data_IF_927549573670
#
_entry.id   IF_927549573670
#
_cell.length_a   1.000
_cell.length_b   1.000
_cell.length_c   1.000
_cell.angle_alpha   90.00
_cell.angle_beta   90.00
_cell.angle_gamma   90.00
#
_symmetry.space_group_name_H-M   'P 1'
#
loop_
_entity.id
_entity.type
_entity.pdbx_description
1 polymer ?
#
# COMPACT_ATOMS: atom_id res chain seq x y z
N UNK A 1 -74.82 23.26 -9.15
CA UNK A 1 -75.00 24.54 -8.56
C UNK A 1 -73.19 25.06 -8.56
N UNK A 2 -72.92 26.44 -9.68
CA UNK A 2 -72.03 27.44 -9.43
C UNK A 2 -70.83 27.14 -8.22
N UNK A 3 -69.66 26.71 -8.83
CA UNK A 3 -68.86 27.77 -9.95
C UNK A 3 -68.44 29.01 -8.74
N UNK A 4 -67.36 29.19 -8.60
CA UNK A 4 -66.39 30.40 -9.21
C UNK A 4 -64.63 30.37 -9.06
N UNK A 5 -64.13 30.19 -10.31
CA UNK A 5 -62.38 30.55 -10.18
C UNK A 5 -62.30 32.16 -9.84
N UNK A 6 -61.52 32.39 -9.83
CA UNK A 6 -60.61 33.99 -10.03
C UNK A 6 -59.34 33.55 -10.55
N UNK A 7 -58.88 34.23 -11.84
CA UNK A 7 -57.92 34.45 -11.81
C UNK A 7 -57.26 35.55 -12.71
N UNK A 8 -56.03 36.18 -12.65
CA UNK A 8 -54.65 37.61 -13.21
C UNK A 8 -56.03 38.91 -13.68
N UNK A 9 -54.92 40.01 -13.67
CA UNK A 9 -54.36 40.02 -14.85
C UNK A 9 -53.09 40.94 -15.03
N UNK A 10 -52.56 40.83 -16.53
CA UNK A 10 -51.34 41.32 -16.72
C UNK A 10 -51.78 42.66 -17.07
N UNK A 11 -50.01 43.77 -16.99
CA UNK A 11 -49.72 44.76 -18.39
C UNK A 11 -48.32 44.89 -18.24
N UNK A 12 -47.25 44.47 -19.49
CA UNK A 12 -47.45 45.07 -20.37
C UNK A 12 -46.61 46.33 -20.64
N UNK A 13 -45.59 46.44 -21.41
CA UNK A 13 -45.16 47.51 -21.86
C UNK A 13 -43.62 46.78 -22.91
N UNK A 14 -43.51 47.37 -24.27
CA UNK A 14 -42.69 46.92 -25.32
C UNK A 14 -41.97 48.60 -26.11
N UNK A 15 -41.42 48.29 -26.69
CA UNK A 15 -40.26 48.72 -27.33
C UNK A 15 -39.20 47.97 -28.40
N UNK A 16 -38.72 47.57 -29.42
CA UNK A 16 -38.77 48.41 -31.07
C UNK A 16 -37.20 48.88 -30.47
N UNK A 17 -35.90 48.83 -31.02
CA UNK A 17 -35.88 48.46 -32.87
C UNK A 17 -34.28 48.19 -33.29
N UNK A 18 -33.98 47.49 -34.27
CA UNK A 18 -33.08 47.29 -35.16
C UNK A 18 -32.81 48.51 -36.07
N UNK A 19 -30.74 48.68 -36.13
CA UNK A 19 -30.70 48.60 -37.32
C UNK A 19 -29.13 48.69 -37.77
N UNK A 20 -28.50 48.15 -38.04
CA UNK A 20 -27.03 47.90 -38.90
C UNK A 20 -26.55 49.05 -39.63
N UNK A 21 -24.93 48.69 -39.27
CA UNK A 21 -23.96 48.39 -40.86
C UNK A 21 -23.33 49.77 -40.76
N UNK A 22 -22.23 50.03 -41.33
CA UNK A 22 -21.38 50.44 -42.28
C UNK A 22 -20.68 51.68 -41.86
N UNK A 23 -19.08 51.40 -41.64
CA UNK A 23 -18.17 51.96 -41.52
C UNK A 23 -17.61 53.56 -42.51
N UNK A 24 -16.27 53.93 -42.49
CA UNK A 24 -15.59 54.53 -43.20
C UNK A 24 -14.34 55.73 -41.92
N UNK A 25 -13.46 55.19 -41.86
CA UNK A 25 -11.95 55.73 -41.07
C UNK A 25 -12.18 58.07 -41.01
N UNK A 26 -11.02 58.47 -40.61
CA UNK A 26 -10.68 58.35 -39.31
C UNK A 26 -10.68 59.58 -38.92
N UNK A 27 -10.01 59.80 -37.20
CA UNK A 27 -8.73 60.73 -37.22
C UNK A 27 -7.91 60.10 -35.84
N UNK A 28 -6.25 60.19 -36.09
CA UNK A 28 -5.30 59.61 -35.18
C UNK A 28 -4.86 59.79 -33.90
N UNK A 29 -4.53 59.52 -33.49
CA UNK A 29 -3.22 58.77 -32.58
C UNK A 29 -3.94 59.59 -30.70
N UNK A 30 -4.02 58.56 -30.02
CA UNK A 30 -3.15 58.63 -28.39
C UNK A 30 -3.01 57.23 -27.97
N UNK A 31 -1.94 57.16 -27.56
CA UNK A 31 -0.90 55.97 -27.39
C UNK A 31 -1.44 55.52 -26.24
N UNK A 32 -1.14 53.97 -26.67
CA UNK A 32 -1.74 52.57 -26.07
C UNK A 32 -1.13 52.44 -24.44
N UNK A 33 -1.70 52.17 -23.56
CA UNK A 33 -1.62 51.15 -22.27
C UNK A 33 -2.40 49.94 -22.78
N UNK A 34 -1.74 48.61 -23.03
CA UNK A 34 -2.34 47.43 -23.07
C UNK A 34 -2.72 46.67 -22.04
N UNK A 35 -3.75 45.88 -22.21
CA UNK A 35 -4.62 45.02 -20.85
C UNK A 35 -4.06 44.16 -20.12
N UNK A 36 -4.41 44.07 -18.65
CA UNK A 36 -4.22 42.64 -18.09
C UNK A 36 -4.22 41.03 -18.66
N UNK A 37 -3.38 40.42 -18.84
CA UNK A 37 -3.60 38.82 -19.06
C UNK A 37 -3.79 38.09 -17.68
N UNK A 38 -4.37 37.15 -18.27
CA UNK A 38 -4.64 35.81 -17.11
C UNK A 38 -3.33 35.13 -16.27
N UNK A 39 -3.80 34.81 -14.95
CA UNK A 39 -3.08 34.37 -13.83
C UNK A 39 -1.96 33.50 -14.15
N UNK A 40 -0.94 33.50 -14.88
CA UNK A 40 0.09 32.62 -14.64
C UNK A 40 0.74 32.19 -13.40
N UNK A 41 1.29 31.03 -12.66
CA UNK A 41 1.69 30.68 -11.81
C UNK A 41 3.14 31.15 -11.60
N UNK A 42 3.49 31.95 -10.65
CA UNK A 42 4.95 32.34 -10.55
C UNK A 42 5.29 31.30 -9.40
N UNK A 43 6.38 31.14 -9.78
CA UNK A 43 7.37 30.49 -8.88
C UNK A 43 8.07 31.40 -7.93
N UNK A 44 7.69 31.16 -7.03
CA UNK A 44 8.07 31.61 -5.29
C UNK A 44 10.21 31.36 -5.46
N UNK A 45 10.71 32.26 -5.55
CA UNK A 45 12.25 31.90 -5.30
C UNK A 45 12.91 31.28 -4.30
N UNK A 46 13.84 30.18 -4.16
CA UNK A 46 14.49 30.12 -2.99
C UNK A 46 14.79 31.08 -2.33
N UNK A 47 14.94 31.28 -0.54
CA UNK A 47 15.86 32.58 -0.06
C UNK A 47 16.95 32.16 -0.08
N UNK A 48 17.50 32.98 -0.21
CA UNK A 48 18.92 32.74 -0.14
C UNK A 48 19.22 33.29 0.92
N UNK A 49 20.33 32.56 1.76
CA UNK A 49 21.26 32.61 3.14
C UNK A 49 20.61 33.98 4.04
N UNK A 50 19.93 33.88 4.62
CA UNK A 50 20.06 34.60 6.20
C UNK A 50 20.40 34.13 7.28
N UNK A 51 21.35 33.91 8.09
CA UNK A 51 22.32 33.54 9.36
C UNK A 51 21.04 33.54 9.85
N UNK A 52 20.75 32.17 10.56
CA UNK A 52 20.16 32.32 11.86
C UNK A 52 21.37 31.30 12.80
N UNK A 53 21.73 32.36 13.62
CA UNK A 53 21.92 31.10 15.15
C UNK A 53 21.18 31.96 16.25
N UNK A 54 20.33 30.69 16.29
CA UNK A 54 19.63 31.39 17.64
C UNK A 54 18.87 30.44 18.12
N UNK A 55 19.16 29.72 19.05
CA UNK A 55 18.83 28.49 20.00
C UNK A 55 17.15 28.25 20.12
N UNK A 56 16.63 27.40 18.93
CA UNK A 56 15.50 26.41 19.29
C UNK A 56 16.37 24.94 20.27
N UNK A 57 15.76 24.79 21.53
CA UNK A 57 16.42 23.53 22.35
C UNK A 57 15.92 21.99 20.91
N UNK A 58 17.48 22.21 20.77
CA UNK A 58 17.02 20.85 19.89
C UNK A 58 17.00 20.02 21.09
N UNK A 59 15.92 18.76 20.89
CA UNK A 59 15.39 17.66 21.53
C UNK A 59 17.44 17.21 21.89
N UNK A 60 17.45 16.93 23.04
CA UNK A 60 19.06 16.19 23.54
C UNK A 60 18.95 15.30 22.76
N UNK A 61 20.07 15.21 22.14
CA UNK A 61 20.32 13.77 20.98
C UNK A 61 20.78 12.92 22.82
N UNK A 62 19.93 11.39 22.47
CA UNK A 62 20.05 10.32 23.40
C UNK A 62 21.37 10.51 23.30
N UNK A 63 22.33 10.49 24.88
CA UNK A 63 23.75 10.60 24.87
C UNK A 63 23.79 9.48 24.10
N UNK A 64 25.11 9.39 23.11
CA UNK A 64 25.40 8.45 21.99
C UNK A 64 25.78 7.75 23.29
N UNK A 65 25.62 6.32 23.12
CA UNK A 65 26.01 5.52 24.36
C UNK A 65 27.56 5.32 23.88
N UNK A 66 27.93 5.45 25.15
CA UNK A 66 29.95 5.52 24.72
C UNK A 66 30.39 3.99 24.03
N UNK A 67 30.97 4.28 23.18
CA UNK A 67 31.47 3.17 22.23
C UNK A 67 32.05 2.22 23.56
N UNK A 68 31.85 0.66 23.16
CA UNK A 68 32.07 -0.20 24.65
C UNK A 68 33.78 0.01 24.37
N UNK A 69 34.23 -0.49 26.10
CA UNK A 69 35.89 -0.50 25.73
C UNK A 69 36.16 -1.43 25.08
N UNK A 70 37.65 -1.68 24.71
CA UNK A 70 38.16 -2.75 23.88
C UNK A 70 37.81 -4.42 24.95
N UNK A 71 38.17 -3.92 26.12
CA UNK A 71 37.77 -5.05 26.93
C UNK A 71 35.94 -5.76 27.05
N UNK A 72 35.03 -5.03 27.03
CA UNK A 72 33.90 -4.86 26.66
C UNK A 72 33.44 -5.82 25.01
N UNK A 73 33.87 -5.01 24.06
CA UNK A 73 33.75 -5.49 23.08
C UNK A 73 34.81 -7.20 22.50
N UNK A 74 35.50 -7.34 23.58
CA UNK A 74 36.78 -8.54 23.75
C UNK A 74 35.48 -9.50 24.36
N UNK A 75 34.80 -9.25 25.21
CA UNK A 75 33.07 -9.55 25.93
C UNK A 75 32.47 -10.44 25.22
N UNK A 76 31.86 -9.70 24.32
CA UNK A 76 30.91 -9.22 23.05
C UNK A 76 31.26 -10.71 22.15
N UNK A 77 32.57 -10.61 22.00
CA UNK A 77 32.93 -11.51 21.01
C UNK A 77 32.71 -12.54 21.68
N UNK A 78 33.73 -12.80 22.68
CA UNK A 78 33.38 -14.19 23.54
C UNK A 78 32.33 -14.92 23.55
N UNK A 79 31.09 -13.86 24.02
CA UNK A 79 29.65 -14.47 24.28
C UNK A 79 29.31 -14.57 22.85
N UNK A 80 29.32 -14.21 21.63
CA UNK A 80 28.67 -14.04 20.67
C UNK A 80 29.14 -15.47 19.87
N UNK A 81 30.42 -15.91 19.99
CA UNK A 81 31.32 -16.79 19.53
C UNK A 81 30.61 -18.57 20.48
N UNK A 82 30.54 -18.23 21.75
CA UNK A 82 30.35 -18.77 22.83
C UNK A 82 28.82 -19.61 22.24
N UNK A 83 27.79 -18.63 21.85
CA UNK A 83 26.40 -18.66 21.78
C UNK A 83 26.29 -19.25 20.00
N UNK A 84 27.15 -19.06 19.35
CA UNK A 84 27.15 -19.80 18.15
C UNK A 84 27.95 -21.34 18.10
N UNK A 85 28.76 -21.82 19.16
CA UNK A 85 29.38 -23.07 19.70
C UNK A 85 28.10 -23.87 20.16
N UNK A 86 27.11 -23.27 21.16
CA UNK A 86 26.20 -23.59 21.69
C UNK A 86 25.17 -24.43 21.01
N UNK A 87 24.76 -22.98 19.69
CA UNK A 87 23.93 -23.51 18.68
C UNK A 87 24.44 -24.71 17.63
N UNK A 88 25.51 -24.56 16.85
CA UNK A 88 26.13 -25.61 16.52
C UNK A 88 25.64 -26.87 17.09
N UNK A 89 25.98 -26.98 18.63
CA UNK A 89 25.89 -28.21 19.66
C UNK A 89 24.00 -28.47 19.78
N UNK A 90 23.31 -27.53 19.37
CA UNK A 90 21.73 -27.71 19.54
C UNK A 90 21.26 -26.86 21.08
N UNK A 91 21.93 -26.68 21.53
CA UNK A 91 22.01 -26.26 22.94
C UNK A 91 21.39 -24.85 23.04
N UNK A 92 19.93 -25.09 22.61
CA UNK A 92 19.56 -23.45 22.06
C UNK A 92 19.66 -22.43 23.09
N UNK A 93 18.96 -23.16 24.21
CA UNK A 93 18.78 -22.31 25.79
C UNK A 93 20.22 -21.93 26.25
N UNK A 94 20.91 -22.33 25.89
CA UNK A 94 22.13 -21.86 26.19
C UNK A 94 22.58 -20.86 25.77
N UNK A 95 22.34 -21.70 24.14
CA UNK A 95 22.89 -20.24 23.04
C UNK A 95 22.36 -18.91 23.30
N UNK A 96 21.18 -18.93 23.91
CA UNK A 96 19.40 -17.70 24.15
C UNK A 96 21.03 -16.68 24.97
N UNK A 97 21.48 -17.22 26.31
CA UNK A 97 21.79 -16.93 27.12
C UNK A 97 23.12 -16.24 26.99
N UNK A 98 24.12 -16.64 25.75
CA UNK A 98 24.92 -16.13 25.82
C UNK A 98 25.14 -14.73 24.43
N UNK A 99 23.70 -15.03 23.86
CA UNK A 99 23.48 -14.44 22.53
C UNK A 99 22.73 -12.74 23.55
N UNK A 100 22.16 -12.68 24.91
CA UNK A 100 21.54 -12.17 25.52
C UNK A 100 22.44 -11.63 26.57
N UNK A 101 23.64 -12.04 26.52
CA UNK A 101 25.31 -11.04 27.44
C UNK A 101 25.98 -10.73 26.35
N UNK A 102 26.00 -11.54 24.85
CA UNK A 102 26.75 -10.43 24.00
C UNK A 102 25.28 -8.77 24.02
N UNK A 103 24.23 -9.22 23.61
CA UNK A 103 23.46 -7.72 23.59
C UNK A 103 23.44 -7.17 24.82
N UNK A 104 23.60 -7.69 25.94
CA UNK A 104 23.99 -6.67 27.13
C UNK A 104 25.15 -5.84 27.06
N UNK A 105 26.18 -6.18 26.08
CA UNK A 105 27.19 -5.27 26.02
C UNK A 105 26.80 -4.20 24.94
N UNK A 106 26.60 -4.51 23.61
CA UNK A 106 26.01 -3.58 22.56
C UNK A 106 24.49 -4.12 21.99
N UNK A 107 23.66 -3.59 23.07
CA UNK A 107 21.84 -3.72 22.79
C UNK A 107 22.13 -3.06 21.18
N UNK A 108 21.08 -3.67 20.70
CA UNK A 108 20.64 -3.45 18.91
C UNK A 108 21.52 -3.92 18.43
N UNK A 109 22.44 -4.59 18.31
CA UNK A 109 23.62 -5.24 17.58
C UNK A 109 23.08 -6.15 16.70
N UNK A 110 22.50 -5.75 15.45
CA UNK A 110 21.58 -6.59 14.58
C UNK A 110 22.11 -7.77 14.47
N UNK A 111 23.50 -8.34 14.29
CA UNK A 111 24.29 -9.71 13.98
C UNK A 111 24.18 -10.21 15.15
N UNK A 112 23.88 -9.90 16.34
CA UNK A 112 23.29 -10.81 17.34
C UNK A 112 22.00 -10.31 18.07
N UNK A 113 21.26 -10.07 17.07
CA UNK A 113 20.00 -10.11 17.32
C UNK A 113 19.04 -10.76 16.78
N UNK A 114 19.99 -11.13 15.01
CA UNK A 114 19.78 -11.99 13.84
C UNK A 114 19.46 -13.45 14.88
N UNK A 115 21.09 -13.37 15.35
CA UNK A 115 21.42 -15.53 15.77
C UNK A 115 20.46 -15.40 17.32
N UNK A 116 20.14 -14.51 18.08
CA UNK A 116 19.30 -14.71 19.22
C UNK A 116 17.87 -15.28 18.40
N UNK A 117 17.42 -14.40 17.59
CA UNK A 117 15.90 -14.57 16.77
C UNK A 117 15.97 -16.38 16.14
N UNK A 118 17.33 -16.36 15.57
CA UNK A 118 17.22 -17.96 15.15
C UNK A 118 17.30 -18.88 16.20
N UNK A 119 17.98 -18.75 17.62
CA UNK A 119 17.86 -19.45 18.57
C UNK A 119 16.70 -20.32 19.68
N UNK A 120 15.94 -18.54 19.27
CA UNK A 120 14.39 -18.52 19.84
C UNK A 120 13.72 -19.26 18.99
N UNK A 121 13.86 -19.28 17.65
CA UNK A 121 13.22 -20.60 17.01
C UNK A 121 13.42 -21.49 17.09
N UNK A 122 14.39 -21.56 17.28
CA UNK A 122 14.70 -23.41 17.34
C UNK A 122 14.55 -23.74 18.85
N UNK A 123 14.38 -23.32 19.56
CA UNK A 123 13.78 -23.19 20.87
C UNK A 123 12.21 -23.54 21.13
N UNK A 124 11.40 -23.11 20.12
CA UNK A 124 10.25 -23.21 19.84
C UNK A 124 9.33 -21.62 20.76
N UNK A 125 10.29 -20.36 20.76
CA UNK A 125 10.14 -19.49 21.14
C UNK A 125 9.75 -18.49 20.11
N UNK A 126 8.39 -18.91 19.32
CA UNK A 126 8.54 -17.82 18.30
C UNK A 126 8.05 -16.54 18.40
N UNK A 127 7.47 -16.01 19.50
CA UNK A 127 7.37 -15.01 19.63
C UNK A 127 8.55 -13.53 19.53
N UNK A 128 9.13 -14.53 20.24
CA UNK A 128 10.63 -13.99 21.01
C UNK A 128 11.58 -13.79 19.91
N UNK A 129 11.46 -14.64 19.16
CA UNK A 129 12.43 -14.95 17.48
C UNK A 129 11.87 -14.08 16.29
N UNK A 130 10.60 -13.74 16.49
CA UNK A 130 10.41 -12.68 15.97
C UNK A 130 10.74 -11.29 16.09
N UNK A 131 10.21 -11.24 17.33
CA UNK A 131 10.55 -9.55 17.77
C UNK A 131 12.00 -9.86 17.55
N UNK A 132 13.05 -10.41 17.57
CA UNK A 132 14.26 -10.33 17.88
C UNK A 132 14.70 -9.83 16.26
N UNK A 133 14.40 -10.28 15.28
CA UNK A 133 14.44 -10.24 13.74
C UNK A 133 13.64 -9.07 13.44
N UNK A 134 12.50 -8.71 13.80
CA UNK A 134 12.32 -7.67 13.18
C UNK A 134 13.07 -5.74 13.95
N UNK A 135 13.68 -6.46 15.10
CA UNK A 135 14.34 -5.78 16.19
C UNK A 135 16.07 -5.85 15.09
N UNK A 136 16.09 -6.28 14.50
CA UNK A 136 17.44 -6.96 14.10
C UNK A 136 17.09 -6.38 12.94
N UNK A 137 16.16 -6.23 11.25
CA UNK A 137 15.81 -5.57 10.44
C UNK A 137 15.85 -3.60 10.91
N UNK A 138 14.86 -3.12 11.46
CA UNK A 138 15.48 -1.54 12.36
C UNK A 138 16.76 -1.49 12.74
N UNK A 139 17.74 -2.19 12.91
CA UNK A 139 18.92 -2.10 13.05
C UNK A 139 20.34 -2.15 12.12
N UNK A 140 19.62 -2.49 11.38
CA UNK A 140 20.79 -2.93 9.98
C UNK A 140 20.75 -2.24 8.67
N UNK A 141 21.53 -1.60 8.32
CA UNK A 141 21.79 -1.42 6.93
C UNK A 141 22.39 -2.13 5.93
N UNK A 142 22.82 -3.29 6.39
CA UNK A 142 23.61 -4.58 5.60
C UNK A 142 22.39 -5.66 4.83
N UNK A 143 22.53 -5.55 3.89
CA UNK A 143 21.83 -6.11 2.80
C UNK A 143 22.18 -8.06 3.33
N UNK A 144 23.09 -8.56 3.38
CA UNK A 144 23.31 -9.87 4.00
C UNK A 144 22.60 -10.09 5.03
N UNK A 145 22.38 -9.00 6.14
CA UNK A 145 21.78 -9.38 7.59
C UNK A 145 20.17 -9.16 6.96
N UNK A 146 20.56 -8.23 6.59
CA UNK A 146 18.77 -7.90 5.98
C UNK A 146 17.86 -9.29 5.33
N UNK A 147 18.93 -9.97 4.23
CA UNK A 147 18.54 -11.28 4.32
C UNK A 147 18.43 -12.09 4.82
N UNK A 148 19.42 -12.60 5.67
CA UNK A 148 19.23 -13.53 7.07
C UNK A 148 17.54 -13.09 7.82
N UNK A 149 17.49 -12.32 8.24
CA UNK A 149 16.48 -11.74 9.51
C UNK A 149 15.20 -12.25 8.65
N UNK A 150 15.20 -11.75 7.14
CA UNK A 150 13.80 -12.23 6.42
C UNK A 150 13.34 -13.43 6.17
N UNK A 151 14.78 -14.18 6.19
CA UNK A 151 15.15 -15.81 6.18
C UNK A 151 14.52 -15.97 7.17
N UNK A 152 14.64 -15.98 8.35
CA UNK A 152 14.30 -16.23 9.72
C UNK A 152 12.81 -15.90 10.21
N UNK A 153 12.59 -14.75 9.63
CA UNK A 153 10.75 -14.38 9.91
C UNK A 153 10.39 -15.35 8.81
N UNK A 154 10.36 -15.62 7.45
CA UNK A 154 10.33 -16.48 6.82
C UNK A 154 9.40 -17.84 7.36
N UNK A 155 10.93 -18.58 8.19
CA UNK A 155 10.43 -19.76 8.83
C UNK A 155 9.31 -19.83 9.84
N UNK A 156 9.87 -18.59 10.32
CA UNK A 156 8.63 -17.95 11.69
C UNK A 156 7.14 -17.99 11.27
N UNK A 157 7.24 -17.91 10.03
CA UNK A 157 5.54 -17.70 9.62
C UNK A 157 5.48 -19.12 9.22
N UNK A 158 6.09 -19.99 8.37
CA UNK A 158 5.79 -20.72 7.67
C UNK A 158 5.44 -22.13 9.66
N UNK A 159 6.55 -21.91 10.51
CA UNK A 159 5.71 -22.64 11.76
C UNK A 159 4.84 -22.09 12.44
N UNK A 160 4.37 -20.60 12.17
CA UNK A 160 2.71 -20.43 12.63
C UNK A 160 1.85 -20.77 11.24
N UNK A 161 2.19 -21.38 10.42
CA UNK A 161 1.02 -21.83 9.03
C UNK A 161 0.57 -20.72 8.47
N UNK A 162 1.09 -19.47 8.83
CA UNK A 162 1.02 -18.38 7.43
C UNK A 162 2.06 -18.46 6.51
N UNK A 163 1.54 -19.30 4.98
CA UNK A 163 2.06 -19.31 3.86
C UNK A 163 2.89 -18.20 2.99
N UNK A 164 1.38 -17.35 3.06
CA UNK A 164 1.53 -15.92 2.60
C UNK A 164 2.81 -15.11 3.00
N UNK A 165 2.72 -14.94 4.64
CA UNK A 165 3.69 -14.01 5.10
C UNK A 165 5.06 -14.40 4.98
N UNK A 166 5.35 -15.76 4.62
CA UNK A 166 6.38 -17.06 4.73
C UNK A 166 6.95 -16.06 3.20
N UNK A 167 5.75 -16.42 1.92
CA UNK A 167 6.42 -15.95 1.29
C UNK A 167 6.83 -14.88 0.85
N UNK A 168 6.49 -13.99 1.34
CA UNK A 168 6.65 -12.44 1.19
C UNK A 168 8.12 -12.25 2.13
N UNK A 169 8.18 -12.95 3.29
CA UNK A 169 9.46 -12.48 3.81
C UNK A 169 10.98 -13.51 3.17
N UNK A 170 10.55 -14.45 2.39
CA UNK A 170 11.28 -15.48 1.35
C UNK A 170 11.47 -14.22 0.24
N UNK A 171 10.97 -13.44 -0.47
CA UNK A 171 10.88 -13.24 -1.38
C UNK A 171 12.16 -11.99 -1.04
N UNK A 172 11.89 -11.14 -0.33
CA UNK A 172 12.71 -10.06 -0.09
C UNK A 172 14.09 -10.65 0.75
N UNK A 173 13.98 -11.81 1.33
CA UNK A 173 15.60 -12.39 1.26
C UNK A 173 16.48 -12.67 -0.24
N UNK A 174 15.59 -13.44 -0.72
CA UNK A 174 16.17 -13.91 -1.90
C UNK A 174 16.70 -12.46 -2.76
N UNK A 175 15.56 -11.41 -3.01
CA UNK A 175 15.65 -10.59 -3.89
C UNK A 175 17.19 -9.73 -3.32
N UNK A 176 17.50 -9.39 -2.10
CA UNK A 176 18.21 -9.13 -1.45
C UNK A 176 20.06 -9.75 -1.34
N UNK A 177 19.73 -11.49 -1.15
CA UNK A 177 20.42 -12.37 -1.79
C UNK A 177 20.55 -13.35 -1.89
N UNK A 178 20.59 -13.99 -3.15
CA UNK A 178 20.54 -14.96 -3.79
C UNK A 178 20.27 -16.68 -2.38
N UNK A 179 19.71 -17.25 -2.82
CA UNK A 179 20.26 -18.32 -1.61
C UNK A 179 19.11 -19.80 -1.99
N UNK A 180 20.11 -20.43 -2.04
CA UNK A 180 18.87 -21.83 -3.33
C UNK A 180 18.13 -22.81 -2.65
N UNK A 181 18.45 -22.67 -0.79
CA UNK A 181 17.47 -23.07 -0.35
C UNK A 181 16.07 -22.24 0.13
N UNK A 182 16.71 -20.79 0.03
CA UNK A 182 15.22 -19.92 0.11
C UNK A 182 14.61 -20.30 -1.03
N UNK A 183 14.89 -19.93 -2.06
CA UNK A 183 14.15 -20.44 -3.37
C UNK A 183 13.83 -22.08 -3.38
N UNK A 184 14.06 -22.69 -2.92
CA UNK A 184 13.29 -24.41 -2.63
C UNK A 184 12.02 -24.45 -1.91
N UNK A 185 12.02 -23.20 -0.72
CA UNK A 185 10.76 -22.65 0.09
C UNK A 185 9.97 -22.32 -0.55
N UNK A 186 10.72 -21.06 -1.42
CA UNK A 186 9.76 -20.57 -1.90
C UNK A 186 8.33 -21.38 -3.44
N UNK A 187 9.84 -22.45 -3.71
CA UNK A 187 9.23 -23.04 -5.00
C UNK A 187 8.18 -24.04 -4.41
N UNK A 188 8.44 -24.88 -3.55
CA UNK A 188 7.56 -25.69 -2.43
C UNK A 188 6.28 -25.29 -1.75
N UNK A 189 6.28 -23.85 -1.12
CA UNK A 189 5.38 -23.02 -0.55
C UNK A 189 4.27 -22.95 -1.87
N UNK A 190 5.01 -22.18 -3.11
CA UNK A 190 4.21 -21.52 -4.32
C UNK A 190 3.42 -23.04 -4.47
N UNK A 191 3.89 -24.36 -4.96
CA UNK A 191 3.49 -25.43 -5.02
C UNK A 191 2.13 -25.65 -4.00
N UNK A 192 2.60 -25.95 -2.71
CA UNK A 192 1.29 -25.96 -1.79
C UNK A 192 0.01 -24.76 -1.83
N UNK A 193 0.33 -23.26 -2.81
CA UNK A 193 -0.77 -22.21 -2.75
C UNK A 193 -1.45 -22.95 -3.95
N UNK A 194 -1.10 -23.82 -4.73
CA UNK A 194 -1.60 -24.27 -6.37
C UNK A 194 -2.63 -25.64 -5.87
N UNK A 195 -2.37 -26.18 -4.60
CA UNK A 195 -3.38 -27.20 -4.65
C UNK A 195 -5.07 -26.62 -4.67
N UNK A 196 -6.30 -26.99 -4.81
CA UNK A 196 -7.46 -25.88 -5.42
C UNK A 196 -8.64 -25.59 -4.39
N UNK A 197 -8.42 -24.14 -3.97
CA UNK A 197 -9.54 -23.87 -3.51
C UNK A 197 -9.66 -22.60 -4.58
N UNK A 198 -10.38 -21.90 -5.18
CA UNK A 198 -9.97 -20.70 -5.96
C UNK A 198 -10.08 -19.65 -4.40
N UNK A 199 -9.53 -19.08 -4.13
CA UNK A 199 -9.23 -17.83 -3.06
C UNK A 199 -10.53 -17.52 -2.85
N UNK A 200 -11.24 -18.58 -1.44
CA UNK A 200 -12.41 -17.97 -0.37
C UNK A 200 -11.67 -16.42 -0.40
N UNK A 201 -11.97 -15.25 -1.23
CA UNK A 201 -11.87 -14.13 -0.78
C UNK A 201 -11.85 -13.83 0.68
N UNK A 202 -10.84 -13.32 1.69
CA UNK A 202 -10.96 -13.39 3.24
C UNK A 202 -11.83 -12.73 3.47
N UNK A 203 -12.46 -13.38 4.78
CA UNK A 203 -13.58 -12.65 4.91
C UNK A 203 -13.96 -11.53 5.53
N UNK A 204 -14.05 -10.33 4.87
CA UNK A 204 -13.88 -8.61 5.14
C UNK A 204 -14.28 -8.48 6.27
N UNK A 205 -13.27 -8.04 7.37
CA UNK A 205 -13.31 -7.67 8.18
C UNK A 205 -14.49 -7.14 9.30
N UNK A 206 -15.23 -6.53 10.63
CA UNK A 206 -15.97 -6.35 10.84
C UNK A 206 -17.44 -6.47 10.05
N UNK A 207 -17.56 -8.09 9.74
CA UNK A 207 -19.06 -8.45 8.71
C UNK A 207 -20.08 -8.40 10.05
N UNK A 208 -19.89 -7.93 11.37
CA UNK A 208 -21.40 -7.33 12.11
C UNK A 208 -21.78 -6.39 11.92
N UNK A 209 -23.27 -6.36 12.10
CA UNK A 209 -23.95 -5.39 11.59
C UNK A 209 -23.81 -4.33 12.51
N UNK A 210 -23.28 -3.20 12.16
CA UNK A 210 -23.67 -1.99 12.91
C UNK A 210 -24.66 -1.09 12.59
N UNK A 211 -25.15 -0.54 13.56
CA UNK A 211 -26.03 1.02 13.44
C UNK A 211 -25.97 1.94 13.13
N UNK A 212 -24.14 2.74 12.89
CA UNK A 212 -23.86 3.31 12.57
C UNK A 212 -22.28 3.72 11.81
N UNK A 213 -21.97 3.98 10.90
CA UNK A 213 -21.10 4.21 10.26
C UNK A 213 -19.87 3.97 11.42
N UNK A 214 -19.94 5.08 12.18
CA UNK A 214 -18.73 5.14 13.40
C UNK A 214 -18.78 4.11 13.92
N UNK A 215 -19.90 3.27 14.05
CA UNK A 215 -19.39 1.67 14.76
C UNK A 215 -18.21 0.75 13.46
N UNK A 216 -18.66 0.97 12.66
CA UNK A 216 -18.23 -0.01 11.67
C UNK A 216 -16.37 0.65 11.29
N UNK A 217 -16.11 1.81 11.60
CA UNK A 217 -14.94 2.82 11.89
C UNK A 217 -14.38 1.98 13.12
N UNK A 218 -14.91 2.21 13.84
CA UNK A 218 -14.24 1.76 15.23
C UNK A 218 -13.81 -0.18 15.16
N UNK A 219 -14.71 -0.55 14.50
CA UNK A 219 -14.35 -2.18 14.16
C UNK A 219 -12.92 -2.16 13.18
N UNK A 220 -12.89 -1.07 12.20
CA UNK A 220 -11.92 -1.44 11.49
C UNK A 220 -10.49 -1.07 11.70
N UNK A 221 -10.52 0.14 12.55
CA UNK A 221 -9.36 0.69 13.11
C UNK A 221 -9.14 0.73 14.47
N UNK A 222 -9.22 -0.33 14.79
CA UNK A 222 -9.20 -0.82 16.72
C UNK A 222 -7.74 -1.18 16.59
N UNK A 223 -6.84 -0.62 17.28
CA UNK A 223 -5.61 -0.80 17.84
C UNK A 223 -5.60 -2.14 17.98
N UNK A 224 -3.91 -2.39 17.39
CA UNK A 224 -3.37 -3.78 18.18
C UNK A 224 -2.68 -3.85 19.33
N UNK A 225 -3.05 -5.06 20.27
CA UNK A 225 -2.25 -5.36 21.22
C UNK A 225 -1.00 -4.88 20.92
N UNK A 226 0.06 -3.73 21.74
CA UNK A 226 0.91 -2.86 21.98
C UNK A 226 1.09 -1.81 20.75
N UNK A 227 0.08 -1.47 20.41
CA UNK A 227 0.03 -0.19 19.69
C UNK A 227 -0.60 0.49 20.38
N UNK A 228 0.41 2.41 20.47
CA UNK A 228 -0.12 3.70 21.65
C UNK A 228 -0.84 4.03 20.99
N UNK A 229 -1.37 4.12 20.04
CA UNK A 229 -1.69 5.18 18.75
C UNK A 229 -3.46 4.66 18.68
N UNK A 230 -4.81 5.57 19.51
CA UNK A 230 -5.71 5.19 18.92
C UNK A 230 -6.29 6.39 19.11
N UNK A 231 -7.46 7.13 18.21
CA UNK A 231 -8.32 6.02 17.39
C UNK A 231 -7.30 6.39 15.90
N UNK A 232 -7.39 5.81 14.44
CA UNK A 232 -7.07 5.96 13.34
C UNK A 232 -7.77 6.46 12.85
N UNK A 233 -7.86 7.14 11.87
CA UNK A 233 -8.84 8.41 11.10
C UNK A 233 -9.42 6.78 10.24
N UNK A 234 -10.98 6.89 10.02
CA UNK A 234 -12.06 6.23 9.16
C UNK A 234 -12.74 7.72 8.92
N UNK A 235 -13.04 7.47 7.58
CA UNK A 235 -14.60 8.85 7.18
C UNK A 235 -15.04 8.02 5.81
N UNK A 236 -15.83 8.69 5.18
CA UNK A 236 -16.93 8.37 4.43
C UNK A 236 -15.88 9.15 3.31
N UNK A 237 -15.86 8.04 2.06
CA UNK A 237 -15.00 9.11 0.75
C UNK A 237 -16.02 10.08 0.06
N UNK A 238 -15.95 10.92 -0.59
CA UNK A 238 -16.46 12.40 -1.19
C UNK A 238 -16.96 11.79 -2.54
N UNK A 239 -15.89 11.30 -3.28
CA UNK A 239 -15.70 11.19 -4.87
C UNK A 239 -14.80 9.81 -4.85
N UNK A 240 -15.55 9.07 -5.69
CA UNK A 240 -16.51 8.67 -6.66
C UNK A 240 -17.87 8.90 -5.58
N UNK A 241 -18.69 9.49 -6.88
CA UNK A 241 -20.04 9.30 -5.90
C UNK A 241 -20.28 8.35 -6.15
N UNK A 242 -21.06 7.38 -5.46
CA UNK A 242 -21.58 5.77 -5.61
C UNK A 242 -23.32 6.01 -6.24
N UNK A 243 -23.28 4.87 -7.29
CA UNK A 243 -24.55 5.42 -7.63
C UNK A 243 -25.93 4.53 -7.02
N UNK A 244 -25.19 4.30 -6.13
CA UNK A 244 -26.96 3.86 -4.98
C UNK A 244 -26.51 4.33 -3.62
N UNK A 245 -27.25 4.83 -3.19
CA UNK A 245 -27.70 5.70 -1.85
C UNK A 245 -27.41 4.95 -0.44
N UNK A 246 -27.99 3.35 -0.70
CA UNK A 246 -27.47 2.50 0.50
C UNK A 246 -25.96 2.04 0.48
N UNK A 247 -25.26 2.70 -0.42
CA UNK A 247 -23.75 1.91 -0.12
C UNK A 247 -23.20 3.47 0.30
N UNK A 248 -21.64 3.22 0.86
CA UNK A 248 -20.96 3.99 1.64
C UNK A 248 -19.59 3.87 1.12
N UNK A 249 -18.59 4.22 0.64
CA UNK A 249 -17.09 3.71 0.49
C UNK A 249 -16.68 4.22 1.60
N UNK A 250 -15.78 4.33 2.48
CA UNK A 250 -14.87 4.34 3.84
C UNK A 250 -13.59 3.93 3.37
N UNK A 251 -12.60 5.31 3.55
CA UNK A 251 -11.12 5.05 3.75
C UNK A 251 -11.16 4.77 5.18
N UNK A 252 -10.11 4.34 5.48
CA UNK A 252 -9.79 3.76 6.99
C UNK A 252 -8.43 3.40 6.89
N UNK A 253 -7.75 3.94 7.80
CA UNK A 253 -6.56 3.23 8.03
C UNK A 253 -6.35 2.08 9.20
N UNK A 254 -6.99 1.17 8.72
CA UNK A 254 -6.45 -0.52 8.99
C UNK A 254 -5.28 -0.69 10.18
N UNK A 255 -4.18 -0.65 9.50
CA UNK A 255 -2.91 -0.45 10.21
C UNK A 255 -1.90 0.69 10.29
N UNK A 256 -0.24 1.02 11.16
CA UNK A 256 0.13 1.76 11.21
C UNK A 256 0.02 2.81 10.06
N UNK A 257 0.99 2.20 8.56
CA UNK A 257 1.49 2.13 7.46
C UNK A 257 0.02 2.20 6.28
N UNK A 258 -0.96 1.42 6.98
CA UNK A 258 -2.54 0.54 5.93
C UNK A 258 -3.35 1.22 6.09
N UNK A 259 -4.46 1.44 4.75
CA UNK A 259 -5.30 2.16 4.80
C UNK A 259 -5.97 1.56 3.40
N UNK A 260 -7.67 1.02 4.07
CA UNK A 260 -8.05 0.54 2.95
C UNK A 260 -9.49 1.37 2.51
N UNK A 261 -9.91 1.22 1.34
CA UNK A 261 -10.81 1.27 0.91
C UNK A 261 -12.40 0.50 1.13
N UNK A 262 -13.01 0.76 1.95
CA UNK A 262 -14.14 -0.51 2.46
C UNK A 262 -15.70 -0.26 1.74
N UNK A 263 -16.10 -0.74 0.72
CA UNK A 263 -17.37 -0.57 0.56
C UNK A 263 -18.27 -1.11 1.69
N UNK A 264 -19.11 -0.38 2.00
CA UNK A 264 -20.16 -0.52 3.23
C UNK A 264 -21.67 -0.28 2.70
N UNK A 265 -22.42 -1.24 2.92
CA UNK A 265 -24.01 -1.26 2.69
C UNK A 265 -24.55 -1.04 3.81
N UNK A 266 -25.90 -0.22 3.84
CA UNK A 266 -27.14 -0.14 4.72
C UNK A 266 -28.42 -1.52 4.38
N UNK A 267 -28.24 -2.40 4.94
CA UNK A 267 -28.82 -3.40 4.76
C UNK A 267 -30.16 -3.23 6.52
N UNK A 268 -31.11 -3.91 6.78
CA UNK A 268 -32.14 -3.94 7.47
C UNK A 268 -31.75 -3.91 8.91
N UNK A 269 -30.46 -4.56 9.20
CA UNK A 269 -29.86 -4.82 10.22
C UNK A 269 -28.76 -3.87 10.91
N UNK A 270 -28.34 -2.78 9.70
CA UNK A 270 -27.36 -1.69 9.77
C UNK A 270 -26.66 -1.71 8.67
N UNK A 271 -25.00 -1.43 8.75
CA UNK A 271 -24.49 -1.06 7.86
C UNK A 271 -23.52 -2.27 8.07
N UNK A 272 -22.56 -2.81 7.15
CA UNK A 272 -22.12 -4.04 7.25
C UNK A 272 -21.00 -3.99 5.53
N UNK A 273 -19.66 -4.29 6.08
CA UNK A 273 -18.33 -3.90 4.80
C UNK A 273 -19.21 -5.18 4.31
N UNK A 274 -19.08 -4.62 2.75
CA UNK A 274 -19.05 -6.11 1.72
C UNK A 274 -18.41 -5.88 0.72
N UNK A 275 -17.25 -5.09 0.34
CA UNK A 275 -16.28 -5.46 -0.55
C UNK A 275 -15.29 -4.87 0.30
N UNK A 276 -13.95 -4.98 -0.28
CA UNK A 276 -12.75 -3.91 -0.31
C UNK A 276 -12.38 -3.48 -1.34
N UNK A 277 -12.83 -2.35 -1.99
CA UNK A 277 -11.94 -1.75 -3.36
C UNK A 277 -10.61 -1.61 -3.88
N UNK A 278 -9.76 -1.22 -2.45
CA UNK A 278 -8.42 -1.37 -2.81
C UNK A 278 -7.71 -0.79 -1.50
N UNK A 279 -6.37 -0.94 -1.40
CA UNK A 279 -5.47 -0.70 -0.22
C UNK A 279 -4.17 0.28 -0.40
N UNK A 280 -3.62 1.12 0.13
CA UNK A 280 -2.49 1.50 0.07
C UNK A 280 -1.41 1.16 1.55
N UNK A 281 0.00 1.52 1.33
CA UNK A 281 1.06 0.84 2.03
C UNK A 281 1.44 1.89 2.42
N UNK A 282 1.70 2.92 3.18
CA UNK A 282 2.61 4.50 3.05
C UNK A 282 3.23 4.25 4.66
N UNK A 283 5.19 3.77 5.09
CA UNK A 283 5.80 3.75 5.97
C UNK A 283 5.93 5.30 6.49
N UNK A 284 5.95 6.16 5.33
CA UNK A 284 6.36 7.75 5.71
C UNK A 284 7.65 7.45 4.89
N UNK A 285 8.94 7.96 6.42
CA UNK A 285 10.16 8.21 6.23
C UNK A 285 11.47 7.45 5.49
N UNK A 286 10.72 6.63 4.32
CA UNK A 286 11.67 5.86 3.70
C UNK A 286 10.91 5.69 2.33
N UNK A 287 11.08 6.82 1.79
CA UNK A 287 10.48 7.20 0.29
C UNK A 287 9.87 6.10 -0.70
N UNK A 288 8.73 5.52 -0.02
CA UNK A 288 7.67 4.64 -0.32
C UNK A 288 6.73 5.46 -0.37
N UNK A 289 5.56 5.70 -1.17
CA UNK A 289 4.55 6.52 -1.30
C UNK A 289 3.52 5.32 -2.51
N UNK A 290 2.82 5.35 -1.87
CA UNK A 290 1.63 4.72 -2.55
C UNK A 290 0.22 5.63 -2.69
N UNK A 291 -0.42 5.94 -3.68
CA UNK A 291 -1.71 6.69 -3.56
C UNK A 291 -2.61 5.35 -4.65
N UNK A 292 -3.85 5.87 -3.98
CA UNK A 292 -4.90 5.15 -4.70
C UNK A 292 -5.68 6.11 -4.93
N UNK A 293 -6.46 6.44 -6.03
CA UNK A 293 -7.59 6.25 -6.69
C UNK A 293 -8.88 6.00 -7.09
N UNK A 294 -9.90 5.78 -7.10
CA UNK A 294 -10.94 5.40 -7.78
C UNK A 294 -11.53 6.23 -8.77
N UNK A 295 -11.41 6.50 -9.86
CA UNK A 295 -11.66 7.63 -10.88
C UNK A 295 -12.83 7.07 -11.41
N UNK A 296 -13.46 6.07 -11.28
CA UNK A 296 -14.90 5.69 -11.75
C UNK A 296 -15.51 4.13 -11.10
N UNK A 297 -16.78 4.40 -10.68
CA UNK A 297 -17.82 3.55 -10.21
C UNK A 297 -18.57 3.06 -11.24
N UNK A 298 -19.03 2.26 -12.08
CA UNK A 298 -20.31 2.37 -12.89
C UNK A 298 -21.30 1.49 -12.72
N UNK A 299 -22.65 1.50 -12.99
CA UNK A 299 -23.34 0.36 -13.19
C UNK A 299 -23.84 -0.51 -14.76
N UNK A 300 -23.10 -1.21 -14.64
CA UNK A 300 -23.59 -2.43 -15.92
C UNK A 300 -24.41 -2.98 -15.51
N UNK A 301 -24.68 -4.05 -16.45
CA UNK A 301 -25.47 -5.41 -16.83
C UNK A 301 -25.36 -6.59 -16.99
N UNK A 302 -25.19 -7.85 -16.40
CA UNK A 302 -24.63 -9.22 -16.88
C UNK A 302 -25.89 -9.79 -17.15
N UNK A 303 -26.28 -9.82 -18.39
CA UNK A 303 -27.59 -10.24 -18.76
C UNK A 303 -28.88 -9.66 -17.71
N UNK A 304 -29.21 -9.99 -16.77
CA UNK A 304 -29.98 -9.83 -16.03
C UNK A 304 -29.57 -9.64 -14.45
N UNK A 305 -28.55 -9.51 -14.48
CA UNK A 305 -27.82 -9.08 -12.98
C UNK A 305 -27.40 -7.70 -13.13
N UNK A 306 -28.02 -6.67 -12.67
CA UNK A 306 -26.89 -5.90 -12.16
C UNK A 306 -25.97 -5.62 -11.41
N UNK A 307 -24.68 -4.89 -11.77
CA UNK A 307 -23.44 -5.39 -11.32
C UNK A 307 -22.86 -3.90 -11.40
N UNK A 308 -22.34 -3.54 -10.14
CA UNK A 308 -21.20 -2.43 -9.65
C UNK A 308 -20.11 -2.49 -9.97
N UNK A 309 -19.76 -2.16 -11.08
CA UNK A 309 -18.18 -2.22 -11.56
C UNK A 309 -16.82 -0.96 -11.07
N UNK A 310 -16.08 -1.42 -9.89
CA UNK A 310 -15.72 -0.31 -9.54
C UNK A 310 -14.05 -0.45 -10.06
N UNK A 311 -13.46 1.02 -10.30
CA UNK A 311 -11.74 0.59 -11.11
C UNK A 311 -11.14 1.48 -9.98
N UNK A 312 -10.19 1.43 -9.36
CA UNK A 312 -9.32 1.40 -8.93
C UNK A 312 -7.94 1.38 -9.12
N UNK A 313 -7.42 2.42 -9.02
CA UNK A 313 -5.90 2.98 -9.94
C UNK A 313 -4.63 2.69 -8.97
N UNK A 314 -3.91 2.31 -8.43
CA UNK A 314 -2.73 2.46 -7.39
C UNK A 314 -1.81 2.52 -7.54
N UNK A 315 -0.91 3.77 -7.25
CA UNK A 315 0.51 4.27 -8.04
C UNK A 315 1.26 3.93 -6.73
N UNK A 316 2.37 3.35 -6.92
CA UNK A 316 3.35 3.11 -6.00
C UNK A 316 4.83 3.66 -6.44
N UNK A 317 5.57 4.69 -5.56
CA UNK A 317 6.73 4.96 -5.76
C UNK A 317 7.40 4.75 -4.86
N UNK A 318 8.86 4.29 -4.79
CA UNK A 318 9.96 3.47 -3.54
C UNK A 318 11.15 3.85 -4.62
N UNK A 319 11.77 4.98 -3.54
CA UNK A 319 13.28 5.55 -3.66
C UNK A 319 14.04 4.77 -2.99
N UNK A 320 13.83 4.01 -1.99
CA UNK A 320 14.97 3.65 -1.17
C UNK A 320 15.04 1.73 -1.12
N UNK A 321 15.29 1.95 -2.62
CA UNK A 321 15.77 0.26 -2.95
C UNK A 321 16.70 0.06 -3.17
N UNK A 322 17.80 1.11 -3.00
CA UNK A 322 19.50 1.33 -3.53
C UNK A 322 19.93 2.74 -3.48
N UNK A 323 21.22 2.01 -3.88
CA UNK A 323 21.70 3.69 -4.19
C UNK A 323 21.74 4.42 -5.55
N UNK A 324 20.59 5.25 -5.70
CA UNK A 324 20.90 5.60 -6.98
C UNK A 324 19.40 5.12 -7.83
N UNK A 325 18.50 4.27 -7.09
CA UNK A 325 17.68 3.68 -7.95
C UNK A 325 15.99 4.08 -7.31
N UNK A 326 15.37 4.25 -8.20
CA UNK A 326 13.68 4.11 -8.33
C UNK A 326 12.88 3.42 -8.99
N UNK A 327 12.18 3.11 -8.23
CA UNK A 327 10.54 2.00 -8.69
C UNK A 327 9.69 2.71 -8.85
N UNK A 328 8.60 2.59 -9.41
CA UNK A 328 6.94 3.14 -10.37
C UNK A 328 6.79 1.62 -10.61
N UNK A 329 5.46 1.41 -9.66
CA UNK A 329 4.55 0.45 -10.04
C UNK A 329 3.10 0.93 -10.14
N UNK A 330 2.44 0.82 -11.26
CA UNK A 330 0.93 0.86 -11.46
C UNK A 330 0.30 -0.03 -11.65
N UNK A 331 -0.79 -0.28 -10.82
CA UNK A 331 -1.82 -1.37 -10.23
C UNK A 331 -3.31 -0.99 -10.63
N UNK A 332 -3.91 -1.42 -12.27
CA UNK A 332 -5.71 -0.82 -12.11
C UNK A 332 -5.89 -2.60 -11.40
N UNK A 333 -7.28 -1.90 -10.88
CA UNK A 333 -8.17 -3.27 -10.33
C UNK A 333 -9.53 -2.95 -10.89
N UNK A 334 -10.12 -4.59 -11.16
CA UNK A 334 -11.79 -4.19 -10.89
C UNK A 334 -11.90 -4.69 -9.71
N UNK A 335 -13.59 -4.41 -9.85
CA UNK A 335 -14.00 -5.01 -8.42
C UNK A 335 -15.39 -4.95 -9.26
N UNK A 336 -16.48 -6.09 -9.05
CA UNK A 336 -17.37 -6.34 -9.55
C UNK A 336 -18.30 -6.92 -8.23
N UNK A 337 -19.04 -5.67 -7.73
CA UNK A 337 -20.12 -5.76 -6.50
C UNK A 337 -21.62 -6.04 -7.47
N UNK A 338 -22.24 -6.73 -6.97
CA UNK A 338 -23.81 -7.40 -7.17
C UNK A 338 -24.62 -6.87 -6.12
N UNK A 339 -25.78 -6.22 -6.06
CA UNK A 339 -26.71 -6.16 -5.26
C UNK A 339 -27.57 -7.35 -4.77
N UNK A 340 -28.24 -7.31 -3.71
CA UNK A 340 -28.98 -8.71 -3.24
C UNK A 340 -29.93 -8.75 -4.42
N UNK A 341 -30.35 -10.03 -4.40
CA UNK A 341 -31.44 -10.33 -5.19
C UNK A 341 -32.27 -11.79 -4.88
N UNK A 342 -33.57 -11.94 -5.21
CA UNK A 342 -34.35 -12.75 -4.87
C UNK A 342 -34.64 -13.17 -3.67
N UNK A 343 -33.57 -14.14 -3.27
CA UNK A 343 -33.55 -14.47 -1.61
C UNK A 343 -32.97 -14.06 -0.97
N UNK A 344 -31.88 -13.63 -1.58
CA UNK A 344 -30.31 -13.36 -0.66
C UNK A 344 -31.24 -11.58 -0.30
N UNK A 345 -30.49 -11.07 0.89
CA UNK A 345 -30.92 -9.75 1.56
C UNK A 345 -29.53 -9.02 1.61
N UNK A 346 -28.56 -9.83 0.95
CA UNK A 346 -26.93 -9.34 1.31
C UNK A 346 -26.35 -9.34 -0.22
N UNK A 347 -25.48 -8.10 -0.17
CA UNK A 347 -24.64 -7.81 -1.40
C UNK A 347 -23.14 -8.44 -1.25
N UNK A 348 -23.02 -8.59 -2.51
CA UNK A 348 -21.82 -9.37 -2.59
C UNK A 348 -20.48 -8.54 -3.33
N UNK A 349 -19.16 -8.82 -3.22
CA UNK A 349 -18.50 -8.69 -4.30
C UNK A 349 -17.60 -9.77 -4.63
N UNK A 350 -18.47 -10.71 -5.66
CA UNK A 350 -17.84 -11.97 -5.71
C UNK A 350 -16.66 -11.93 -6.67
N UNK A 351 -16.21 -10.67 -7.26
CA UNK A 351 -15.07 -10.34 -8.03
C UNK A 351 -13.61 -9.25 -7.79
N UNK A 352 -12.88 -9.76 -7.40
CA UNK A 352 -11.68 -8.41 -7.95
C UNK A 352 -10.22 -9.17 -8.37
N UNK A 353 -10.25 -8.05 -9.75
CA UNK A 353 -9.20 -8.36 -10.35
C UNK A 353 -8.21 -7.29 -10.59
N UNK A 354 -6.87 -7.53 -10.61
CA UNK A 354 -6.40 -6.54 -11.39
C UNK A 354 -6.23 -6.72 -12.72
N UNK A 355 -6.26 -5.49 -13.24
CA UNK A 355 -6.80 -5.80 -14.67
C UNK A 355 -5.71 -5.01 -15.91
N UNK A 356 -4.71 -4.55 -14.82
CA UNK A 356 -3.21 -4.34 -15.31
C UNK A 356 -2.17 -4.08 -14.48
N UNK A 357 -1.04 -3.97 -15.13
CA UNK A 357 0.36 -3.65 -14.07
C UNK A 357 1.14 -2.74 -15.01
N UNK A 358 1.74 -2.07 -14.63
CA UNK A 358 2.83 -1.37 -15.63
C UNK A 358 3.95 -1.30 -14.38
N UNK A 359 5.35 -1.94 -13.95
CA UNK A 359 6.26 -1.68 -13.19
C UNK A 359 7.46 -0.98 -13.83
N UNK A 360 8.54 -0.31 -13.60
CA UNK A 360 9.45 0.35 -13.79
C UNK A 360 10.71 0.14 -12.63
N UNK A 361 11.29 -0.13 -13.29
CA UNK A 361 13.18 -0.10 -11.48
C UNK A 361 13.79 0.49 -12.83
N UNK A 362 14.70 1.35 -12.35
CA UNK A 362 15.90 2.47 -12.87
C UNK A 362 16.41 3.21 -12.19
N UNK A 363 17.26 3.64 -12.87
CA UNK A 363 18.57 4.68 -12.14
C UNK A 363 18.19 6.02 -12.06
N UNK A 364 18.01 6.63 -10.98
CA UNK A 364 17.50 7.54 -11.02
C UNK A 364 18.43 8.62 -11.45
N UNK A 365 18.05 9.78 -12.59
CA UNK A 365 18.95 10.33 -13.14
C UNK A 365 19.52 11.85 -12.40
N UNK A 366 20.42 11.22 -11.85
CA UNK A 366 21.03 12.36 -10.75
C UNK A 366 21.97 13.02 -11.57
N UNK A 367 21.57 14.29 -11.90
CA UNK A 367 22.46 14.61 -12.95
C UNK A 367 23.94 15.10 -12.58
N UNK A 368 24.88 15.12 -12.82
CA UNK A 368 26.38 14.76 -12.88
C UNK A 368 26.58 13.82 -12.13
N UNK A 369 26.10 12.67 -11.49
CA UNK A 369 26.58 11.64 -10.99
C UNK A 369 27.36 10.78 -11.80
N UNK A 370 27.94 10.40 -11.54
CA UNK A 370 29.44 9.75 -11.89
C UNK A 370 29.85 8.64 -10.97
N UNK A 371 28.73 7.17 -11.03
CA UNK A 371 29.43 6.57 -9.81
C UNK A 371 30.82 5.90 -9.85
N UNK A 372 31.71 6.21 -8.96
CA UNK A 372 33.02 5.65 -8.79
C UNK A 372 33.19 4.50 -8.81
N UNK A 373 34.25 3.53 -8.65
CA UNK A 373 34.89 2.68 -8.49
C UNK A 373 33.88 1.72 -7.48
N UNK A 374 34.03 2.13 -6.56
CA UNK A 374 33.20 1.40 -5.07
C UNK A 374 31.92 1.11 -5.66
N UNK A 375 31.22 2.35 -5.50
CA UNK A 375 29.52 3.09 -6.04
C UNK A 375 29.04 2.12 -6.56
N UNK A 376 30.03 1.64 -8.01
CA UNK A 376 29.77 1.21 -9.46
C UNK A 376 29.48 -0.42 -8.40
N UNK A 377 30.00 -1.20 -7.93
CA UNK A 377 30.18 -2.70 -7.07
C UNK A 377 28.93 -2.87 -6.70
N UNK A 378 27.91 -1.60 -5.86
CA UNK A 378 27.06 -1.78 -5.28
C UNK A 378 25.90 -1.55 -5.97
N UNK A 379 25.83 -0.65 -6.92
CA UNK A 379 24.67 -0.81 -8.09
C UNK A 379 24.20 -1.97 -8.76
N UNK A 380 23.06 -2.00 -8.64
CA UNK A 380 22.51 -3.47 -8.94
C UNK A 380 22.36 -3.97 -10.78
N UNK A 381 22.92 -4.94 -10.89
CA UNK A 381 23.09 -5.78 -12.13
C UNK A 381 21.52 -6.00 -12.69
N UNK A 382 21.49 -5.61 -13.89
CA UNK A 382 20.24 -5.50 -15.09
C UNK A 382 19.31 -4.72 -14.77
N UNK A 383 19.51 -3.54 -14.41
CA UNK A 383 18.54 -2.30 -14.64
C UNK A 383 19.06 -1.55 -15.79
N UNK A 384 18.09 -0.91 -16.85
CA UNK A 384 16.48 -0.98 -16.36
C UNK A 384 16.00 -1.64 -16.47
N UNK A 385 14.90 -2.21 -15.76
CA UNK A 385 13.83 -3.34 -15.63
C UNK A 385 11.99 -2.77 -15.92
N UNK A 386 11.97 -2.80 -17.27
CA UNK A 386 10.39 -2.03 -17.77
C UNK A 386 9.43 -3.44 -17.68
N UNK A 387 8.15 -4.37 -16.96
CA UNK A 387 7.86 -5.02 -17.03
C UNK A 387 5.90 -4.72 -17.25
N UNK A 388 5.33 -5.36 -17.76
CA UNK A 388 3.81 -5.45 -17.93
C UNK A 388 3.07 -6.16 -18.33
N UNK A 389 2.13 -6.40 -17.81
CA UNK A 389 0.90 -7.21 -17.97
C UNK A 389 -0.64 -6.76 -17.93
N UNK A 390 -1.78 -6.96 -18.85
CA UNK A 390 -3.00 -6.79 -18.88
C UNK A 390 -4.14 -7.28 -18.94
N UNK A 391 -5.12 -7.94 -18.31
CA UNK A 391 -6.50 -8.73 -18.22
C UNK A 391 -7.13 -7.79 -19.10
N UNK A 392 -8.25 -8.10 -19.89
CA UNK A 392 -9.65 -7.34 -19.60
C UNK A 392 -10.96 -8.81 -19.13
N UNK A 393 -11.71 -7.58 -18.93
CA UNK A 393 -13.01 -8.27 -18.12
C UNK A 393 -14.52 -7.88 -18.60
N UNK A 394 -14.87 -9.27 -19.44
CA UNK A 394 -16.25 -8.77 -19.95
C UNK A 394 -17.25 -9.45 -19.37
N UNK A 395 -18.65 -8.71 -19.32
CA UNK A 395 -19.23 -9.17 -18.13
C UNK A 395 -20.79 -10.20 -19.15
N UNK A 396 -21.00 -11.05 -19.38
CA UNK A 396 -22.04 -11.82 -19.76
C UNK A 396 -23.32 -12.43 -19.55
N UNK A 397 -24.03 -13.31 -19.99
CA UNK A 397 -25.27 -13.96 -18.90
C UNK A 397 -25.18 -14.27 -17.60
N UNK A 398 -24.80 -13.38 -16.47
CA UNK A 398 -24.91 -13.92 -15.16
C UNK A 398 -23.34 -13.91 -14.66
N UNK A 399 -22.24 -13.99 -15.74
CA UNK A 399 -20.64 -14.35 -14.96
C UNK A 399 -20.14 -13.24 -15.60
N UNK A 400 -18.88 -13.20 -15.35
CA UNK A 400 -17.62 -12.34 -16.42
C UNK A 400 -16.41 -13.49 -16.62
N UNK A 401 -16.26 -13.02 -17.71
CA UNK A 401 -15.20 -13.49 -18.28
C UNK A 401 -13.66 -12.99 -17.91
N UNK A 402 -12.59 -13.37 -17.65
CA UNK A 402 -11.34 -12.39 -17.27
C UNK A 402 -10.51 -13.10 -18.83
N UNK A 403 -9.85 -12.75 -19.17
CA UNK A 403 -8.76 -13.01 -20.19
C UNK A 403 -7.56 -12.43 -20.12
N UNK A 404 -6.43 -12.85 -20.56
CA UNK A 404 -5.24 -11.78 -20.78
C UNK A 404 -5.02 -11.09 -21.95
N UNK A 405 -4.93 -9.88 -21.89
CA UNK A 405 -4.70 -9.16 -23.42
C UNK A 405 -3.27 -8.59 -23.87
N UNK A 406 -2.20 -8.71 -22.54
CA UNK A 406 -0.75 -8.29 -22.63
C UNK A 406 0.09 -8.74 -21.72
N UNK A 407 1.03 -9.05 -22.13
CA UNK A 407 2.51 -9.57 -21.56
C UNK A 407 2.27 -10.79 -20.76
N UNK A 408 2.97 -11.62 -20.00
CA UNK A 408 2.30 -12.23 -19.28
C UNK A 408 2.59 -12.31 -17.60
N UNK A 409 1.21 -12.56 -16.83
CA UNK A 409 1.16 -12.22 -15.95
C UNK A 409 1.25 -13.26 -14.53
N UNK A 410 1.55 -12.72 -13.79
CA UNK A 410 2.17 -14.20 -12.26
C UNK A 410 1.24 -15.45 -12.06
N UNK A 411 1.23 -15.70 -11.93
CA UNK A 411 0.53 -17.29 -11.31
C UNK A 411 -0.65 -17.01 -10.54
N UNK A 412 -0.65 -16.09 -9.75
CA UNK A 412 -1.68 -15.79 -9.32
C UNK A 412 -2.80 -14.77 -9.94
N UNK A 413 -2.45 -13.95 -10.78
CA UNK A 413 -3.38 -13.60 -11.74
C UNK A 413 -3.74 -14.22 -12.54
N UNK A 414 -2.67 -14.95 -13.30
CA UNK A 414 -3.67 -16.26 -14.42
C UNK A 414 -4.06 -17.09 -13.71
N UNK A 415 -4.40 -17.36 -12.39
CA UNK A 415 -5.12 -18.44 -11.89
C UNK A 415 -6.81 -17.44 -11.72
N UNK A 416 -6.80 -15.92 -12.20
CA UNK A 416 -8.17 -15.50 -12.13
C UNK A 416 -8.47 -15.53 -13.60
N UNK A 417 -7.82 -16.34 -14.48
CA UNK A 417 -8.35 -16.16 -16.00
C UNK A 417 -9.58 -17.21 -15.85
N UNK A 418 -10.64 -16.53 -17.03
CA UNK A 418 -11.60 -17.88 -16.70
C UNK A 418 -12.64 -17.33 -16.39
N UNK A 419 -14.61 -18.17 -16.23
CA UNK A 419 -15.25 -17.54 -16.14
C UNK A 419 -15.69 -17.38 -14.70
N UNK A 420 -16.39 -16.73 -14.32
CA UNK A 420 -16.55 -16.28 -12.35
C UNK A 420 -18.01 -15.84 -12.89
N UNK A 421 -18.84 -16.79 -11.87
CA UNK A 421 -20.84 -16.16 -11.78
C UNK A 421 -20.36 -14.84 -10.74
N UNK A 422 -21.52 -13.63 -11.36
CA UNK A 422 -22.13 -13.16 -10.61
C UNK A 422 -23.36 -13.04 -9.87
#
# INVERSE_FOLDING_TARGET
>A
MVSMRASIPLAALASLVACQDGGVSPPPALSATPQAPAPTASASAAPTGAALGADLPRPKRPKTREAPSPEKMRAYRKHLTEGRLLGGKSQWPEAIKEFEKALAVVPGDAPALTELGWAAFKAGELDRAKQSNEEALRRTTSPKLQAMAHYNLGRIAEERKDPKAALDHYRKSVALRPNETVEKRIAELSKQEKAPAAPAAEPLPCQTAAVKIADVCACLTKPEPGDPEAPRPCEPVKEPKLPRPELTLLEAQTGVFQTDWILVAKGDKGFVPVGKIGSTHNPGAFGIYEELSIPTVTEKTAGKTTVLWFEARRDRHDSDMGIDEYEEETVRTVTLCVPPQGKTTEWKCPLTVPVERTYIRDRMQLEGFTPDAETRKLMTKGLPIKEGWALDVKLGEGKAEVSVTGGKPPAQVAALVGSHPL
#
